data_IF_579901521572
#
_entry.id   IF_579901521572
#
_cell.length_a   1.000
_cell.length_b   1.000
_cell.length_c   1.000
_cell.angle_alpha   90.00
_cell.angle_beta   90.00
_cell.angle_gamma   90.00
#
_symmetry.space_group_name_H-M   'P 1'
#
loop_
_entity.id
_entity.type
_entity.pdbx_description
1 polymer ?
#
# COMPACT_ATOMS: atom_id res chain seq x y z
N UNK A 1 27.93 -6.08 -15.19
CA UNK A 1 27.33 -7.35 -14.10
C UNK A 1 26.57 -7.73 -15.41
N UNK A 2 26.29 -9.13 -15.32
CA UNK A 2 25.62 -9.99 -16.56
C UNK A 2 23.96 -9.41 -16.19
N UNK A 3 23.61 -8.06 -17.19
CA UNK A 3 22.31 -8.36 -16.74
C UNK A 3 21.26 -9.11 -17.41
N UNK A 4 20.54 -9.40 -16.42
CA UNK A 4 19.68 -10.65 -16.62
C UNK A 4 18.32 -10.26 -16.96
N UNK A 5 18.21 -9.35 -17.33
CA UNK A 5 17.19 -8.27 -18.39
C UNK A 5 17.64 -7.65 -19.38
N UNK A 6 17.70 -7.47 -20.82
CA UNK A 6 18.23 -6.47 -21.50
C UNK A 6 16.96 -5.00 -21.54
N UNK A 7 17.51 -4.00 -21.49
CA UNK A 7 16.64 -2.34 -21.46
C UNK A 7 15.20 -2.94 -21.95
N UNK A 8 14.95 -2.92 -22.64
CA UNK A 8 13.97 -3.15 -23.91
C UNK A 8 12.93 -3.82 -22.73
N UNK A 9 13.23 -5.28 -22.38
CA UNK A 9 12.89 -6.07 -21.75
C UNK A 9 12.17 -5.91 -19.94
N UNK A 10 13.07 -4.66 -19.62
CA UNK A 10 13.36 -4.41 -18.32
C UNK A 10 11.98 -3.07 -18.25
N UNK A 11 12.17 -2.47 -19.44
CA UNK A 11 11.14 -1.55 -19.84
C UNK A 11 9.38 -1.58 -19.51
N UNK A 12 9.56 -2.72 -20.60
CA UNK A 12 8.35 -3.75 -20.56
C UNK A 12 7.63 -4.00 -19.60
N UNK A 13 8.45 -4.47 -18.74
CA UNK A 13 8.26 -5.51 -18.05
C UNK A 13 8.06 -4.41 -16.75
N UNK A 14 9.03 -3.32 -16.10
CA UNK A 14 8.15 -2.19 -15.39
C UNK A 14 6.59 -1.48 -15.96
N UNK A 15 7.15 -1.19 -17.05
CA UNK A 15 5.46 -0.64 -17.47
C UNK A 15 4.23 -1.52 -17.17
N UNK A 16 4.50 -2.40 -17.46
CA UNK A 16 3.69 -3.66 -16.83
C UNK A 16 3.24 -3.97 -14.95
N UNK A 17 3.84 -3.50 -14.68
CA UNK A 17 3.88 -3.69 -13.35
C UNK A 17 2.70 -2.42 -12.95
N UNK A 18 3.37 -0.85 -13.05
CA UNK A 18 2.69 -0.05 -13.18
C UNK A 18 1.29 -0.19 -13.87
N UNK A 19 1.01 -0.94 -14.61
CA UNK A 19 -0.37 -1.19 -15.20
C UNK A 19 -1.14 -2.24 -14.29
N UNK A 20 -0.66 -2.94 -13.66
CA UNK A 20 -0.90 -3.56 -12.18
C UNK A 20 -1.53 -3.01 -11.44
N UNK A 21 -0.93 -1.88 -11.17
CA UNK A 21 -1.21 -0.92 -9.84
C UNK A 21 -1.84 0.17 -9.89
N UNK A 22 -1.93 0.55 -11.46
CA UNK A 22 -3.14 1.49 -12.26
C UNK A 22 -4.67 0.30 -12.12
N UNK A 23 -4.52 -0.46 -12.34
CA UNK A 23 -5.78 -1.54 -12.09
C UNK A 23 -6.11 -1.54 -11.07
N UNK A 24 -5.49 -2.17 -10.12
CA UNK A 24 -6.07 -2.02 -8.93
C UNK A 24 -6.28 -0.85 -8.26
N UNK A 25 -5.55 0.52 -8.74
CA UNK A 25 -6.30 2.03 -8.66
C UNK A 25 -7.54 2.11 -8.92
N UNK A 26 -7.84 1.68 -10.36
CA UNK A 26 -9.01 2.10 -11.12
C UNK A 26 -10.41 1.07 -10.55
N UNK A 27 -9.82 0.12 -10.07
CA UNK A 27 -10.94 -0.83 -9.46
C UNK A 27 -11.07 0.03 -7.96
N UNK A 28 -9.99 0.47 -7.05
CA UNK A 28 -10.58 0.81 -5.96
C UNK A 28 -11.57 2.21 -5.99
N UNK A 29 -11.16 3.23 -7.10
CA UNK A 29 -11.90 4.39 -7.22
C UNK A 29 -13.61 3.60 -7.42
N UNK A 30 -13.56 2.72 -8.66
CA UNK A 30 -14.87 2.33 -9.16
C UNK A 30 -15.69 1.56 -8.06
N UNK A 31 -15.17 1.09 -6.97
CA UNK A 31 -16.07 0.57 -5.83
C UNK A 31 -16.09 1.33 -4.72
N UNK A 32 -15.49 2.26 -4.37
CA UNK A 32 -15.14 2.93 -3.66
C UNK A 32 -16.25 4.13 -2.80
N UNK A 33 -17.17 4.35 -1.62
CA UNK A 33 -18.18 4.34 -1.08
C UNK A 33 -18.17 6.11 -0.98
N UNK A 34 -17.49 6.67 -0.43
CA UNK A 34 -16.63 7.75 0.05
C UNK A 34 -16.22 8.42 -1.26
N UNK A 35 -16.33 10.36 -1.11
CA UNK A 35 -15.98 10.94 -2.00
C UNK A 35 -14.39 11.08 -1.76
N UNK A 36 -14.30 11.22 -0.72
CA UNK A 36 -12.67 11.08 -0.37
C UNK A 36 -11.85 10.49 -1.47
N UNK A 37 -12.41 9.23 -1.71
CA UNK A 37 -11.55 7.92 -2.42
C UNK A 37 -11.96 7.91 -3.89
N UNK A 38 -13.48 8.47 -3.97
CA UNK A 38 -14.26 8.08 -5.65
C UNK A 38 -13.37 9.94 -6.45
N UNK A 39 -13.53 10.95 -5.47
CA UNK A 39 -13.27 12.53 -5.87
C UNK A 39 -12.08 12.81 -5.63
N UNK A 40 -11.54 12.84 -4.87
CA UNK A 40 -10.38 13.69 -4.28
C UNK A 40 -9.39 12.57 -4.51
N UNK A 41 -9.31 11.36 -4.98
CA UNK A 41 -7.84 10.37 -4.92
C UNK A 41 -7.05 9.77 -4.02
N UNK A 42 -8.00 10.41 -2.64
CA UNK A 42 -7.10 10.14 -0.99
C UNK A 42 -6.69 8.89 -1.01
N UNK A 43 -5.99 7.89 -2.08
CA UNK A 43 -5.66 6.75 -1.94
C UNK A 43 -4.07 6.31 -3.02
N UNK A 44 -3.32 5.31 -2.76
CA UNK A 44 -2.63 4.77 -3.49
C UNK A 44 -2.57 3.07 -3.16
N UNK A 45 -2.33 2.59 -4.48
CA UNK A 45 -1.76 1.07 -4.64
C UNK A 45 -0.50 0.61 -5.04
N UNK A 46 0.05 -0.18 -4.43
CA UNK A 46 1.73 -0.80 -4.44
C UNK A 46 1.67 -2.20 -4.58
N UNK A 47 2.52 -2.81 -5.49
CA UNK A 47 3.45 -3.82 -5.73
C UNK A 47 4.32 -3.98 -5.09
N UNK A 48 4.65 -5.10 -3.80
CA UNK A 48 6.21 -5.11 -3.14
C UNK A 48 6.40 -6.08 -3.29
N UNK A 49 7.72 -6.74 -2.84
CA UNK A 49 8.42 -7.54 -2.88
C UNK A 49 8.12 -7.94 -1.72
N UNK A 50 9.09 -9.22 -1.41
CA UNK A 50 8.79 -10.24 -0.01
C UNK A 50 9.69 -9.42 0.79
N UNK A 51 10.33 -8.48 0.85
CA UNK A 51 11.41 -7.03 1.55
C UNK A 51 10.42 -6.24 2.30
N UNK A 52 9.08 -6.18 1.18
CA UNK A 52 8.05 -4.77 1.67
C UNK A 52 9.01 -3.68 0.88
N UNK A 53 9.89 -3.93 -0.34
CA UNK A 53 9.89 -2.73 -1.11
C UNK A 53 9.23 -3.02 -2.42
N UNK A 54 8.75 -1.46 -2.70
CA UNK A 54 7.91 -1.20 -3.68
C UNK A 54 8.36 -0.92 -5.34
N UNK A 55 7.97 -2.29 -5.78
CA UNK A 55 7.74 -2.28 -7.02
C UNK A 55 7.04 -1.71 -8.42
N UNK A 56 6.09 -1.30 -8.36
CA UNK A 56 5.48 -0.36 -8.68
C UNK A 56 4.20 0.32 -8.00
N UNK A 57 3.99 1.21 -8.40
CA UNK A 57 2.88 2.44 -7.44
C UNK A 57 1.71 3.16 -8.63
N UNK A 58 0.67 3.24 -8.26
CA UNK A 58 -0.06 3.86 -9.07
C UNK A 58 0.01 5.48 -9.73
N UNK A 59 0.05 5.51 -10.45
CA UNK A 59 0.50 6.59 -11.24
C UNK A 59 -0.60 7.92 -10.70
N UNK A 60 -1.75 7.67 -10.25
CA UNK A 60 -2.61 8.81 -9.97
C UNK A 60 -3.12 9.01 -8.88
N UNK A 61 -2.35 8.07 -7.80
CA UNK A 61 -2.06 8.26 -6.19
C UNK A 61 -1.65 9.23 -5.74
N UNK A 62 -1.73 9.16 -4.06
CA UNK A 62 -0.71 10.18 -3.72
C UNK A 62 0.44 10.01 -3.23
N UNK A 63 1.49 10.35 -3.32
CA UNK A 63 2.78 10.09 -3.51
C UNK A 63 3.37 10.04 -2.16
N UNK A 64 2.61 10.46 -0.73
CA UNK A 64 2.95 9.85 0.40
C UNK A 64 2.29 8.86 0.89
N UNK A 65 1.40 7.86 0.16
CA UNK A 65 1.20 6.96 0.51
C UNK A 65 2.07 5.93 0.15
N UNK A 66 2.23 5.91 -1.39
CA UNK A 66 3.08 4.81 -2.23
C UNK A 66 4.67 5.00 -1.58
N UNK A 67 4.85 5.71 -0.95
CA UNK A 67 6.22 5.60 -0.20
C UNK A 67 5.99 5.41 1.02
N UNK A 68 4.90 5.12 1.98
CA UNK A 68 5.24 4.90 3.13
C UNK A 68 4.42 3.33 2.96
N UNK A 69 3.73 3.02 1.96
CA UNK A 69 2.90 1.96 2.10
C UNK A 69 4.50 0.68 2.44
N UNK A 70 5.30 0.77 1.30
CA UNK A 70 6.36 -0.48 1.41
C UNK A 70 7.03 -0.29 2.95
N UNK A 71 7.00 1.08 4.04
CA UNK A 71 7.39 0.67 5.24
C UNK A 71 6.24 -0.08 6.04
N UNK A 72 5.19 0.08 5.93
CA UNK A 72 3.65 -0.03 6.64
C UNK A 72 4.25 -1.51 6.39
N UNK A 73 4.42 -2.59 5.42
CA UNK A 73 4.33 -3.74 4.67
C UNK A 73 5.64 -3.98 5.39
N UNK A 74 6.83 -3.42 5.51
CA UNK A 74 7.97 -4.09 6.24
C UNK A 74 7.56 -4.20 7.88
N UNK A 75 6.81 -3.33 8.49
CA UNK A 75 6.49 -3.25 10.15
C UNK A 75 5.47 -4.47 10.49
N UNK A 76 4.41 -4.91 8.98
CA UNK A 76 3.72 -5.80 9.09
C UNK A 76 4.27 -7.44 9.24
N UNK A 77 5.43 -7.28 8.33
CA UNK A 77 6.46 -8.22 8.72
C UNK A 77 7.00 -8.99 9.36
N UNK A 78 7.47 -7.69 10.24
CA UNK A 78 8.03 -7.91 11.68
C UNK A 78 7.16 -8.79 12.16
N UNK A 79 5.64 -8.51 12.66
CA UNK A 79 4.91 -8.84 12.92
C UNK A 79 4.03 -10.11 12.68
N UNK A 80 3.98 -10.25 11.53
CA UNK A 80 3.59 -11.50 10.49
C UNK A 80 4.90 -12.27 9.69
N UNK A 81 5.96 -12.67 10.53
CA UNK A 81 6.80 -13.65 9.27
C UNK A 81 6.12 -14.13 8.29
N UNK A 82 7.02 -13.76 7.00
CA UNK A 82 6.36 -14.57 5.65
C UNK A 82 6.02 -15.78 5.76
N UNK A 83 6.35 -16.70 6.18
CA UNK A 83 5.98 -18.31 6.36
C UNK A 83 4.72 -18.55 7.32
N UNK A 84 3.67 -17.44 7.95
CA UNK A 84 2.97 -16.93 8.46
C UNK A 84 1.64 -16.66 7.66
N UNK A 85 1.43 -16.53 6.37
CA UNK A 85 1.30 -15.73 5.35
C UNK A 85 0.01 -16.92 4.55
N UNK A 86 -1.15 -16.75 4.47
CA UNK A 86 -1.63 -17.66 3.83
C UNK A 86 -2.41 -17.01 2.48
N UNK A 87 -2.41 -17.78 1.25
CA UNK A 87 -3.48 -17.25 0.07
C UNK A 87 -4.72 -16.86 0.51
N UNK A 88 -5.34 -15.58 0.45
CA UNK A 88 -6.50 -14.59 1.01
C UNK A 88 -6.25 -14.44 2.54
N UNK A 89 -5.17 -14.32 2.88
CA UNK A 89 -4.97 -13.37 4.21
C UNK A 89 -5.11 -11.38 3.47
N UNK A 90 -5.30 -10.91 4.24
CA UNK A 90 -5.52 -9.69 4.45
C UNK A 90 -5.03 -8.94 5.53
N UNK A 91 -4.11 -8.37 6.17
CA UNK A 91 -3.79 -7.57 7.28
C UNK A 91 -4.14 -6.02 6.97
N UNK A 92 -4.58 -5.42 7.59
CA UNK A 92 -4.82 -4.13 8.01
C UNK A 92 -4.80 -3.11 9.52
N UNK A 93 -4.47 -1.98 8.89
CA UNK A 93 -3.43 -0.76 10.20
C UNK A 93 -4.06 -0.06 9.84
N UNK A 94 -3.90 1.12 10.98
CA UNK A 94 -4.17 2.35 10.87
C UNK A 94 -2.94 3.33 11.85
N UNK A 95 -2.66 2.89 12.60
CA UNK A 95 -1.52 2.96 13.31
C UNK A 95 -0.25 4.09 12.80
N UNK A 96 -0.60 5.26 13.35
CA UNK A 96 -0.06 5.86 12.51
C UNK A 96 1.71 6.30 12.81
N UNK A 97 2.22 5.09 13.80
CA UNK A 97 3.29 4.76 13.74
C UNK A 97 4.04 3.92 12.95
N UNK A 98 3.30 3.52 12.32
CA UNK A 98 3.48 2.34 11.03
C UNK A 98 2.67 2.20 9.98
N UNK A 99 1.21 3.09 9.46
CA UNK A 99 1.19 3.47 8.39
C UNK A 99 1.13 4.90 7.61
N UNK A 100 0.44 5.46 7.82
CA UNK A 100 1.03 7.05 6.87
C UNK A 100 1.14 8.44 7.72
N UNK A 101 1.19 8.15 9.24
CA UNK A 101 1.07 8.85 10.12
C UNK A 101 0.15 9.68 10.84
N UNK A 102 -0.73 9.42 10.25
CA UNK A 102 -2.42 9.84 11.58
C UNK A 102 -3.72 8.61 11.11
N UNK A 103 -4.56 8.77 12.20
CA UNK A 103 -5.88 7.31 12.44
C UNK A 103 -6.57 7.45 10.86
N UNK A 104 -7.00 8.62 10.05
CA UNK A 104 -7.59 8.13 9.30
C UNK A 104 -7.54 7.55 8.14
N UNK A 105 -6.55 7.21 7.80
CA UNK A 105 -5.83 6.63 6.71
C UNK A 105 -5.17 4.96 7.21
N UNK A 106 -6.39 4.15 6.59
CA UNK A 106 -6.21 2.74 6.52
C UNK A 106 -5.64 2.04 5.75
N UNK A 107 -4.48 1.27 6.18
CA UNK A 107 -3.82 0.51 5.18
C UNK A 107 -3.84 -1.04 5.09
N UNK A 108 -3.68 -1.72 4.30
CA UNK A 108 -3.95 -2.73 4.07
C UNK A 108 -3.35 -3.75 3.35
N UNK A 109 -2.76 -4.59 3.69
CA UNK A 109 -1.43 -5.82 3.16
C UNK A 109 -2.01 -7.02 2.64
N UNK A 110 -2.08 -7.43 1.29
CA UNK A 110 -2.73 -8.73 1.13
C UNK A 110 -1.35 -9.54 0.38
N UNK A 111 -1.12 -10.83 0.90
CA UNK A 111 0.03 -11.68 -0.13
C UNK A 111 -0.44 -12.37 -1.70
N UNK A 112 0.30 -11.94 -2.28
CA UNK A 112 0.53 -12.65 -4.07
C UNK A 112 0.99 -13.91 -3.95
N UNK A 113 0.02 -14.85 -4.13
CA UNK A 113 0.45 -16.04 -4.45
C UNK A 113 0.96 -16.72 -6.08
N UNK A 114 1.89 -17.48 -6.40
CA UNK A 114 1.78 -17.95 -7.66
C UNK A 114 2.48 -19.13 -7.76
N UNK A 115 2.24 -20.37 -8.32
CA UNK A 115 2.23 -21.56 -8.01
C UNK A 115 2.56 -22.28 -6.52
N UNK A 116 1.76 -21.69 -5.31
CA UNK A 116 1.57 -22.05 -4.02
C UNK A 116 2.45 -21.61 -3.11
N UNK A 117 3.56 -20.38 -4.50
CA UNK A 117 4.20 -20.11 -3.27
C UNK A 117 4.11 -18.50 -3.02
N UNK A 118 4.39 -18.02 -2.10
CA UNK A 118 4.25 -16.69 -1.57
C UNK A 118 5.42 -15.96 -2.65
N UNK A 119 4.87 -14.88 -3.30
CA UNK A 119 5.98 -14.37 -4.28
C UNK A 119 6.45 -12.54 -4.21
N UNK A 120 4.97 -12.07 -3.19
CA UNK A 120 5.14 -10.67 -3.36
C UNK A 120 3.71 -10.30 -2.66
N UNK A 121 3.36 -9.04 -2.36
CA UNK A 121 2.65 -8.20 -1.39
C UNK A 121 1.92 -7.48 -2.06
N UNK A 122 0.23 -6.98 -2.61
CA UNK A 122 -0.08 -6.32 -2.71
C UNK A 122 -0.28 -5.24 -1.37
N UNK A 123 -0.16 -3.89 -1.63
CA UNK A 123 -0.39 -2.69 -0.42
C UNK A 123 -2.09 -1.83 -1.49
N UNK A 124 -2.41 -1.44 -0.14
CA UNK A 124 -3.54 -0.27 -0.74
C UNK A 124 -3.74 0.86 0.81
N UNK A 125 -3.36 1.64 0.72
CA UNK A 125 -3.89 2.99 1.89
C UNK A 125 -5.09 4.08 1.07
N UNK A 126 -6.11 3.93 2.00
CA UNK A 126 -6.78 5.01 1.30
C UNK A 126 -7.16 5.55 2.61
N UNK A 127 -7.70 7.23 2.60
CA UNK A 127 -8.07 7.85 3.78
C UNK A 127 -9.86 7.83 3.83
N UNK A 128 -10.15 7.47 5.06
CA UNK A 128 -11.91 7.09 6.07
C UNK A 128 -12.05 8.25 6.23
N UNK A 129 -13.83 8.44 5.58
CA UNK A 129 -14.02 9.53 6.22
C UNK A 129 -14.57 9.67 7.38
N UNK A 130 -14.01 8.97 8.56
CA UNK A 130 -14.15 8.87 9.85
C UNK A 130 -13.16 7.24 10.68
N UNK A 131 -13.05 7.87 11.89
CA UNK A 131 -12.43 6.79 12.32
C UNK A 131 -12.70 6.78 13.99
N UNK A 132 -13.97 7.46 14.39
CA UNK A 132 -14.69 7.76 15.31
C UNK A 132 -13.80 9.18 15.99
N UNK A 133 -13.71 8.92 17.39
CA UNK A 133 -12.76 9.97 18.00
C UNK A 133 -13.88 11.74 17.86
N UNK A 134 -13.25 12.31 18.52
CA UNK A 134 -13.26 14.11 18.72
C UNK A 134 -12.65 14.76 17.22
N UNK A 135 -13.71 15.38 16.24
CA UNK A 135 -13.79 15.94 15.29
C UNK A 135 -13.13 17.28 15.71
N UNK A 136 -12.94 17.68 17.03
CA UNK A 136 -11.74 19.00 16.95
C UNK A 136 -10.37 19.20 17.23
N UNK A 137 -10.30 20.19 16.83
CA UNK A 137 -8.96 20.14 16.53
C UNK A 137 -7.98 20.60 17.62
N UNK A 138 -8.24 20.41 18.97
CA UNK A 138 -7.45 20.47 19.94
C UNK A 138 -7.22 19.25 20.87
N UNK A 139 -7.60 18.28 20.17
CA UNK A 139 -7.32 17.24 20.82
C UNK A 139 -5.65 17.17 21.65
N UNK A 140 -5.63 16.63 22.41
CA UNK A 140 -4.02 16.73 23.10
C UNK A 140 -3.66 15.29 22.89
N UNK A 141 -4.50 14.07 23.28
CA UNK A 141 -4.02 12.55 23.18
C UNK A 141 -4.17 11.72 21.83
N UNK A 142 -3.65 10.91 21.29
CA UNK A 142 -4.54 10.15 19.91
C UNK A 142 -5.61 9.08 20.54
N UNK A 143 -5.73 8.53 21.81
CA UNK A 143 -7.11 8.59 22.54
C UNK A 143 -8.49 9.34 21.82
N UNK A 144 -8.31 10.69 21.90
CA UNK A 144 -9.45 11.75 21.57
C UNK A 144 -9.64 11.51 19.97
N UNK A 145 -8.76 11.17 19.21
CA UNK A 145 -8.24 11.43 17.85
C UNK A 145 -9.70 9.71 16.85
N UNK A 146 -9.60 9.36 17.85
CA UNK A 146 -10.18 7.68 17.30
C UNK A 146 -9.87 6.61 17.73
N UNK A 147 -10.60 5.38 16.48
CA UNK A 147 -9.58 4.10 16.75
C UNK A 147 -8.37 3.90 16.65
N UNK A 148 -7.28 3.33 16.77
CA UNK A 148 -6.26 2.72 16.64
C UNK A 148 -6.39 1.27 16.36
N UNK A 149 -6.22 0.91 14.99
CA UNK A 149 -5.99 -0.43 14.54
C UNK A 149 -5.02 -0.78 14.27
N UNK A 150 -3.92 -1.99 15.24
CA UNK A 150 -3.19 -2.41 15.04
C UNK A 150 -2.99 -3.43 14.63
N UNK A 151 -1.55 -3.62 13.63
CA UNK A 151 -2.00 -4.68 12.18
C UNK A 151 -2.28 -6.23 12.58
N UNK A 152 -3.67 -6.30 12.37
CA UNK A 152 -4.33 -7.61 12.92
C UNK A 152 -4.99 -7.90 11.31
N UNK A 153 -5.57 -9.21 11.63
CA UNK A 153 -6.23 -9.99 10.25
C UNK A 153 -7.51 -9.14 10.09
N UNK A 154 -8.13 -8.90 8.46
CA UNK A 154 -8.86 -8.34 8.08
C UNK A 154 -9.78 -9.52 7.16
N UNK A 155 -9.03 -10.25 6.76
CA UNK A 155 -9.36 -11.79 6.23
C UNK A 155 -7.84 -12.91 6.71
N UNK A 156 -8.92 -13.93 7.17
CA UNK A 156 -7.57 -15.01 7.16
C UNK A 156 -8.07 -16.33 6.44
N UNK A 157 -7.32 -16.81 5.31
CA UNK A 157 -7.78 -17.46 4.09
C UNK A 157 -8.97 -17.55 3.72
N UNK A 158 -9.14 -16.16 2.75
CA UNK A 158 -10.51 -15.83 2.79
C UNK A 158 -11.70 -15.67 3.25
N UNK A 159 -11.33 -15.64 4.66
CA UNK A 159 -12.71 -15.43 6.17
C UNK A 159 -12.08 -14.16 6.53
N UNK A 160 -13.50 -13.02 6.44
CA UNK A 160 -13.50 -12.33 7.05
C UNK A 160 -14.01 -12.32 8.55
N UNK A 161 -12.79 -11.55 9.35
CA UNK A 161 -12.84 -11.31 10.61
C UNK A 161 -13.71 -10.58 11.22
N UNK A 162 -15.31 -11.28 11.25
CA UNK A 162 -16.63 -10.42 11.39
C UNK A 162 -16.14 -9.54 13.10
N UNK A 163 -15.79 -10.30 14.06
CA UNK A 163 -15.75 -9.78 15.56
C UNK A 163 -15.23 -8.41 15.57
N UNK A 164 -14.25 -8.12 14.80
CA UNK A 164 -12.53 -7.39 15.04
C UNK A 164 -13.62 -5.76 14.20
N UNK A 165 -14.21 -6.40 13.11
CA UNK A 165 -14.51 -5.40 12.45
C UNK A 165 -15.88 -5.04 12.62
N UNK A 166 -16.76 -5.85 13.42
CA UNK A 166 -18.05 -4.74 13.86
C UNK A 166 -17.67 -4.27 15.71
N UNK A 167 -16.58 -4.31 15.86
CA UNK A 167 -16.13 -3.81 17.09
C UNK A 167 -15.94 -2.60 16.37
N UNK A 168 -14.77 -2.28 15.30
CA UNK A 168 -14.49 -0.80 14.90
C UNK A 168 -15.48 -0.03 14.08
N UNK A 169 -16.54 -0.78 13.66
CA UNK A 169 -17.74 -0.20 12.62
C UNK A 169 -18.77 0.35 14.16
N UNK A 170 -18.54 -0.32 14.82
CA UNK A 170 -19.47 0.41 15.89
C UNK A 170 -18.86 2.08 16.89
N UNK A 171 -17.47 2.24 16.22
CA UNK A 171 -17.10 3.07 17.21
C UNK A 171 -17.02 4.25 16.11
N UNK A 172 -17.27 4.49 14.76
CA UNK A 172 -17.40 5.20 13.66
C UNK A 172 -18.78 5.77 13.77
N UNK A 173 -19.27 7.16 12.58
CA UNK A 173 -20.02 7.65 12.57
C UNK A 173 -20.75 7.20 11.45
N UNK A 174 -19.95 6.67 10.00
CA UNK A 174 -20.73 6.08 8.78
C UNK A 174 -20.19 4.75 8.61
N UNK A 175 -20.53 3.51 9.34
CA UNK A 175 -20.31 2.22 9.16
C UNK A 175 -20.23 1.78 7.84
N UNK A 176 -21.71 2.19 7.13
CA UNK A 176 -21.58 1.50 5.98
C UNK A 176 -20.44 2.19 4.68
N UNK A 177 -20.22 3.35 4.83
CA UNK A 177 -19.31 3.59 3.90
C UNK A 177 -17.70 2.92 4.33
N UNK A 178 -17.51 3.34 5.38
CA UNK A 178 -15.71 3.06 6.02
C UNK A 178 -15.90 1.45 5.41
N UNK A 179 -17.09 0.61 5.78
CA UNK A 179 -17.14 -0.99 5.45
C UNK A 179 -17.02 -1.15 3.75
N UNK A 180 -17.69 -0.43 2.61
CA UNK A 180 -17.62 -0.11 1.73
C UNK A 180 -16.39 0.36 1.07
N UNK A 181 -15.34 1.35 1.65
CA UNK A 181 -13.97 1.61 1.28
C UNK A 181 -13.35 0.66 1.76
N UNK A 182 -13.48 0.02 2.92
CA UNK A 182 -12.82 -1.11 3.33
C UNK A 182 -13.00 -2.23 2.59
N UNK A 183 -14.14 -2.87 2.13
CA UNK A 183 -13.64 -3.82 0.98
C UNK A 183 -14.18 -3.45 -0.33
N UNK A 184 -13.70 -2.13 -0.96
CA UNK A 184 -12.96 -1.72 -2.38
C UNK A 184 -11.57 -1.47 -2.25
N UNK A 185 -11.07 -1.36 -0.78
CA UNK A 185 -9.59 -1.40 -0.61
C UNK A 185 -9.02 -3.67 -1.19
N UNK A 186 -9.92 -4.35 -0.28
CA UNK A 186 -9.63 -5.59 -0.43
C UNK A 186 -9.83 -6.10 -1.91
N UNK A 187 -10.92 -5.03 -2.52
CA UNK A 187 -11.33 -5.71 -4.07
C UNK A 187 -10.12 -5.39 -5.16
N UNK A 188 -9.43 -4.14 -4.75
CA UNK A 188 -8.00 -3.72 -5.39
C UNK A 188 -7.22 -3.88 -5.30
N UNK A 189 -6.83 -4.96 -4.05
CA UNK A 189 -5.82 -5.97 -4.00
C UNK A 189 -5.93 -7.36 -3.99
N UNK A 190 -7.40 -7.37 -4.25
CA UNK A 190 -7.49 -8.78 -5.02
C UNK A 190 -6.94 -8.63 -6.98
N UNK A 191 -7.58 -7.14 -7.20
CA UNK A 191 -7.15 -7.58 -8.96
C UNK A 191 -5.44 -6.90 -8.62
N UNK A 192 -4.96 -6.59 -7.79
CA UNK A 192 -3.43 -6.50 -7.89
C UNK A 192 -2.91 -8.01 -7.69
N UNK A 193 -3.50 -8.65 -7.01
CA UNK A 193 -2.74 -10.08 -6.67
C UNK A 193 -3.29 -10.89 -7.75
N UNK A 194 -4.25 -10.75 -8.51
CA UNK A 194 -4.29 -11.75 -9.86
C UNK A 194 -3.35 -11.38 -10.87
N UNK A 195 -3.25 -9.65 -11.33
CA UNK A 195 -2.30 -9.35 -12.20
C UNK A 195 -1.04 -9.66 -12.30
N UNK A 196 -0.55 -9.70 -10.76
CA UNK A 196 0.75 -9.44 -10.60
C UNK A 196 0.94 -11.25 -10.80
N UNK A 197 0.42 -12.46 -10.28
CA UNK A 197 -0.10 -13.59 -11.03
C UNK A 197 0.28 -13.85 -12.29
N UNK A 198 -0.45 -13.69 -13.10
CA UNK A 198 -1.29 -13.24 -14.37
C UNK A 198 0.43 -12.76 -15.21
N UNK A 199 0.92 -11.60 -15.16
CA UNK A 199 2.45 -11.42 -14.96
C UNK A 199 3.25 -11.70 -15.34
N UNK A 200 3.58 -13.16 -13.70
CA UNK A 200 4.68 -14.17 -14.23
C UNK A 200 4.29 -15.18 -14.75
N UNK A 201 3.11 -15.62 -15.19
CA UNK A 201 2.81 -16.53 -16.01
C UNK A 201 3.31 -16.31 -17.17
N UNK A 202 3.06 -15.04 -18.02
CA UNK A 202 2.61 -14.71 -19.03
C UNK A 202 4.43 -14.40 -19.07
N UNK A 203 5.14 -13.90 -18.40
CA UNK A 203 6.67 -13.58 -18.54
C UNK A 203 7.63 -14.78 -18.60
N UNK A 204 7.13 -16.34 -17.68
CA UNK A 204 7.58 -16.92 -17.32
C UNK A 204 8.14 -17.17 -15.95
N UNK A 205 8.40 -15.77 -15.30
CA UNK A 205 9.55 -15.54 -14.56
C UNK A 205 9.19 -16.09 -13.03
N UNK A 206 9.75 -16.85 -12.23
CA UNK A 206 9.33 -17.79 -11.22
C UNK A 206 8.96 -16.75 -10.10
N UNK A 207 9.39 -15.82 -10.02
CA UNK A 207 9.06 -14.60 -8.84
C UNK A 207 10.06 -13.03 -9.39
N UNK A 208 9.98 -11.93 -8.43
CA UNK A 208 9.81 -10.92 -9.00
C UNK A 208 11.49 -10.39 -8.66
N UNK A 209 12.11 -11.22 -7.64
CA UNK A 209 13.40 -11.06 -6.72
C UNK A 209 14.55 -10.26 -7.57
N UNK A 210 14.61 -11.14 -9.29
CA UNK A 210 15.90 -10.59 -10.00
C UNK A 210 15.19 -9.44 -10.25
N UNK A 211 13.83 -9.65 -11.18
CA UNK A 211 13.40 -7.88 -11.61
C UNK A 211 13.03 -6.81 -10.63
N UNK A 212 13.13 -7.09 -9.30
CA UNK A 212 13.39 -6.18 -7.94
C UNK A 212 14.49 -5.77 -8.24
N UNK A 213 15.83 -6.40 -7.90
CA UNK A 213 16.99 -6.02 -7.79
C UNK A 213 17.53 -5.00 -8.73
N UNK A 214 17.33 -5.40 -10.28
CA UNK A 214 17.47 -4.57 -11.51
C UNK A 214 16.23 -2.83 -11.16
N UNK A 215 15.29 -3.18 -10.96
CA UNK A 215 14.49 -1.67 -10.95
C UNK A 215 14.72 -1.09 -10.11
N UNK A 216 14.85 -1.58 -8.55
CA UNK A 216 15.76 -0.94 -7.50
C UNK A 216 17.19 -0.31 -7.82
N UNK A 217 17.98 -1.00 -8.75
CA UNK A 217 19.52 -0.46 -9.23
C UNK A 217 19.45 0.72 -9.88
N UNK A 218 18.50 0.32 -10.72
CA UNK A 218 18.17 1.32 -11.94
C UNK A 218 17.69 3.05 -11.41
N UNK A 219 16.48 2.55 -10.49
CA UNK A 219 16.18 3.58 -9.78
C UNK A 219 17.00 4.73 -8.72
N UNK A 220 18.25 3.96 -7.80
CA UNK A 220 18.93 4.10 -6.67
C UNK A 220 20.18 5.04 -8.15
N UNK A 221 20.34 4.41 -9.34
CA UNK A 221 21.39 5.16 -9.85
C UNK A 221 20.77 6.40 -10.83
N UNK A 222 19.14 6.48 -11.17
CA UNK A 222 18.95 8.06 -12.08
C UNK A 222 18.89 8.60 -10.66
N UNK A 223 18.32 8.49 -9.10
CA UNK A 223 18.08 9.44 -8.30
C UNK A 223 20.02 9.94 -8.07
N UNK A 224 20.86 9.21 -7.86
CA UNK A 224 22.41 9.63 -7.61
C UNK A 224 22.92 10.69 -8.71
N UNK A 225 22.30 10.47 -10.02
CA UNK A 225 22.44 11.14 -10.98
C UNK A 225 21.78 12.06 -10.48
N UNK A 226 20.27 12.69 -10.53
CA UNK A 226 19.53 13.85 -9.93
C UNK A 226 20.16 14.42 -9.07
N UNK A 227 20.67 13.60 -7.87
CA UNK A 227 21.31 14.68 -6.76
C UNK A 227 22.89 14.90 -7.26
N UNK A 228 23.56 14.49 -8.09
CA UNK A 228 25.26 14.43 -8.61
C UNK A 228 24.87 15.77 -10.03
N UNK A 229 23.58 16.45 -10.39
CA UNK A 229 23.51 17.24 -11.02
C UNK A 229 23.22 18.84 -9.99
N UNK A 230 22.80 18.54 -8.76
CA UNK A 230 22.44 19.63 -8.29
C UNK A 230 24.13 20.26 -7.52
N UNK A 231 24.24 21.37 -7.53
CA UNK A 231 25.48 21.74 -7.40
C UNK A 231 25.66 21.90 -5.84
N UNK A 232 26.94 21.44 -6.01
CA UNK A 232 27.87 21.30 -4.16
C UNK A 232 27.60 22.93 -3.46
N UNK A 233 26.92 22.51 -2.32
CA UNK A 233 26.50 23.58 -1.42
C UNK A 233 25.54 23.66 -0.17
N UNK A 234 25.58 24.46 0.20
CA UNK A 234 24.70 24.21 1.94
C UNK A 234 23.63 24.74 1.49
N UNK A 235 22.08 23.78 1.54
CA UNK A 235 20.75 24.94 1.02
C UNK A 235 20.34 24.69 2.57
N UNK A 236 19.70 26.40 2.78
CA UNK A 236 18.84 26.22 3.56
C UNK A 236 17.34 26.64 3.84
N UNK A 237 16.42 26.77 4.28
CA UNK A 237 15.22 27.21 4.04
C UNK A 237 14.69 27.10 5.49
N UNK A 238 13.03 27.92 5.69
CA UNK A 238 12.72 27.96 7.12
C UNK A 238 11.32 28.30 6.92
N UNK A 239 10.40 27.65 7.70
CA UNK A 239 8.90 27.64 7.39
C UNK A 239 8.52 28.20 8.72
N UNK A 240 7.73 29.80 9.14
CA UNK A 240 6.79 29.66 10.43
C UNK A 240 5.54 29.02 10.42
N UNK A 241 4.62 28.45 11.28
CA UNK A 241 3.31 28.10 11.20
C UNK A 241 2.83 28.36 12.89
N UNK A 242 1.63 29.28 12.57
CA UNK A 242 0.68 29.01 13.52
C UNK A 242 -0.21 28.11 14.01
N UNK A 243 0.22 27.61 14.91
CA UNK A 243 -0.51 26.29 15.62
C UNK A 243 -1.80 26.79 16.45
#
# INVERSE_FOLDING_TARGET
MSEKFDAISLEIYWSKLIAVADEAATTLLRTAFSPIIRESNDFATCLMNLRGETLAECSGGIPAFAGLLGRACRSILERFPLETWREGDCVFTNDPWIATGHLPDIALIAPVFHNGRLVAFSGTAAHAPDIGGSVRPDNREIYEEGVCIPPIHLYRAGVREETMLRLFLNNVRHPDLILGDIEAQVTANQVCRKRASDFLADTGLEDFEDLSRELHAMSEQSMRRAIAAVPDGVYSSSVRLDG
#
